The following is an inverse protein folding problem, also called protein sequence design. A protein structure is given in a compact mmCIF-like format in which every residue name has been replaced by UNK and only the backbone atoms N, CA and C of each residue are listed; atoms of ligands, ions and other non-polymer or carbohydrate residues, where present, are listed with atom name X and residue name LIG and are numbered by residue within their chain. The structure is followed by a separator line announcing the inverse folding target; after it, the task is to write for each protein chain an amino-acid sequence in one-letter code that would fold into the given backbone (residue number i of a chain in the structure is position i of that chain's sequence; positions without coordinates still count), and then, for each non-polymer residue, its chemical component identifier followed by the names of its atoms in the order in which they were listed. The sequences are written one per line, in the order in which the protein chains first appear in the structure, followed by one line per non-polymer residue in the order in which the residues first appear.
data_IF_610615424891
#
_entry.id   IF_610615424891
#
_cell.length_a   1.000
_cell.length_b   1.000
_cell.length_c   1.000
_cell.angle_alpha   90.00
_cell.angle_beta   90.00
_cell.angle_gamma   90.00
#
_symmetry.space_group_name_H-M   'P 1'
#
loop_
_entity.id
_entity.type
_entity.pdbx_description
1 polymer ?
#
# COMPACT_ATOMS: atom_id res chain seq x y z
N UNK A 1 -33.58 -39.35 30.14
CA UNK A 1 -33.66 -40.60 30.73
C UNK A 1 -35.04 -41.09 30.19
N UNK A 2 -34.53 -42.71 29.94
CA UNK A 2 -35.06 -43.44 29.24
C UNK A 2 -34.97 -43.74 27.52
N UNK A 3 -33.87 -44.26 27.30
CA UNK A 3 -33.35 -44.96 26.28
C UNK A 3 -32.26 -46.47 26.83
N UNK A 4 -31.90 -46.66 27.61
CA UNK A 4 -30.64 -47.63 28.73
C UNK A 4 -31.26 -48.64 29.11
N UNK A 5 -32.89 -48.84 29.20
CA UNK A 5 -33.41 -49.93 29.77
C UNK A 5 -33.84 -50.54 28.53
N UNK A 6 -33.69 -50.49 27.27
CA UNK A 6 -34.28 -51.56 26.59
C UNK A 6 -33.34 -52.43 25.80
N UNK A 7 -32.05 -52.57 26.41
CA UNK A 7 -30.90 -53.21 25.30
C UNK A 7 -30.75 -54.19 26.91
N UNK A 8 -31.29 -54.16 27.84
CA UNK A 8 -31.69 -55.28 29.05
C UNK A 8 -32.51 -56.01 28.79
N UNK A 9 -33.63 -55.18 28.64
CA UNK A 9 -34.99 -56.37 28.51
C UNK A 9 -35.29 -57.08 27.37
N UNK A 10 -34.40 -56.82 26.29
CA UNK A 10 -34.07 -58.18 25.24
C UNK A 10 -33.65 -59.28 25.97
N UNK A 11 -32.92 -59.39 26.87
CA UNK A 11 -31.83 -60.73 27.59
C UNK A 11 -32.99 -61.55 28.14
N UNK A 12 -33.67 -60.74 29.04
CA UNK A 12 -34.81 -61.48 30.12
C UNK A 12 -35.83 -62.52 29.18
N UNK A 13 -35.93 -62.47 27.98
CA UNK A 13 -36.69 -63.59 27.52
C UNK A 13 -36.47 -64.96 26.67
N UNK A 14 -35.18 -65.48 26.83
CA UNK A 14 -34.63 -66.50 26.34
C UNK A 14 -34.70 -67.78 27.39
N UNK A 15 -34.90 -67.25 29.00
CA UNK A 15 -34.76 -68.19 29.79
C UNK A 15 -36.12 -69.18 30.19
N UNK A 16 -36.97 -69.65 29.02
CA UNK A 16 -37.62 -70.64 29.48
C UNK A 16 -37.03 -72.00 29.36
N UNK A 17 -36.37 -72.81 30.31
CA UNK A 17 -36.38 -74.05 29.67
C UNK A 17 -37.19 -74.81 30.21
N UNK A 18 -37.73 -75.49 29.28
CA UNK A 18 -38.64 -76.78 29.20
C UNK A 18 -37.70 -77.85 29.54
N UNK A 19 -37.94 -78.79 29.90
CA UNK A 19 -37.41 -80.04 30.67
C UNK A 19 -38.36 -80.89 29.32
N UNK A 20 -36.95 -81.75 28.70
CA UNK A 20 -37.46 -82.50 28.20
C UNK A 20 -37.28 -83.89 28.92
N UNK A 21 -38.27 -84.77 29.08
CA UNK A 21 -37.89 -85.96 30.00
C UNK A 21 -36.98 -87.18 29.62
N UNK A 22 -37.07 -87.79 29.64
CA UNK A 22 -36.16 -89.51 29.80
C UNK A 22 -36.61 -90.50 29.21
N UNK A 23 -36.24 -90.74 27.85
CA UNK A 23 -36.38 -92.05 27.30
C UNK A 23 -34.89 -93.06 27.07
N UNK A 24 -34.64 -93.81 27.64
CA UNK A 24 -33.88 -94.54 27.24
C UNK A 24 -32.91 -94.84 25.80
N UNK A 25 -31.68 -94.78 25.62
CA UNK A 25 -30.80 -95.10 24.27
C UNK A 25 -29.26 -95.16 24.78
N UNK A 26 -28.75 -96.03 24.31
CA UNK A 26 -27.37 -95.71 24.43
C UNK A 26 -26.87 -94.22 23.76
N UNK A 27 -26.13 -93.62 24.32
CA UNK A 27 -25.67 -92.66 23.54
C UNK A 27 -24.81 -91.38 24.09
N UNK A 28 -24.02 -91.23 23.13
CA UNK A 28 -23.08 -90.05 23.49
C UNK A 28 -23.83 -88.67 24.18
N UNK A 29 -22.26 -88.28 24.86
CA UNK A 29 -22.53 -86.88 25.98
C UNK A 29 -23.75 -85.76 25.56
N UNK A 30 -24.97 -85.78 26.19
CA UNK A 30 -26.20 -85.02 25.31
C UNK A 30 -25.82 -83.80 24.93
N UNK A 31 -24.71 -83.05 25.28
CA UNK A 31 -24.08 -81.02 24.61
C UNK A 31 -23.29 -82.08 23.21
N UNK A 32 -22.90 -83.51 22.80
CA UNK A 32 -22.30 -84.13 21.91
C UNK A 32 -23.06 -84.70 20.71
N UNK A 33 -24.12 -84.76 21.64
CA UNK A 33 -25.03 -85.87 19.77
C UNK A 33 -25.42 -84.67 18.88
N UNK A 34 -24.88 -85.37 18.03
CA UNK A 34 -24.53 -84.98 16.54
C UNK A 34 -25.77 -85.04 15.97
N UNK A 35 -26.98 -85.40 16.21
CA UNK A 35 -28.55 -85.10 15.51
C UNK A 35 -29.10 -84.25 15.71
N UNK A 36 -28.24 -83.35 16.90
CA UNK A 36 -28.88 -81.77 17.14
C UNK A 36 -28.46 -80.71 16.46
N UNK A 37 -27.26 -81.00 16.12
CA UNK A 37 -26.20 -80.33 15.42
C UNK A 37 -26.65 -79.53 13.83
N UNK A 38 -27.37 -80.73 13.26
CA UNK A 38 -27.91 -79.57 12.18
C UNK A 38 -28.66 -78.95 12.56
N UNK A 39 -29.42 -78.54 13.13
CA UNK A 39 -30.51 -77.86 13.77
C UNK A 39 -30.40 -76.82 14.38
N UNK A 40 -29.06 -76.82 14.85
CA UNK A 40 -28.18 -75.70 15.46
C UNK A 40 -27.55 -75.20 15.02
N UNK A 41 -26.63 -75.45 13.79
CA UNK A 41 -25.92 -74.84 12.56
C UNK A 41 -26.62 -74.13 11.66
N UNK A 42 -28.55 -74.94 11.22
CA UNK A 42 -29.19 -73.85 10.70
C UNK A 42 -29.38 -72.86 10.88
N UNK A 43 -30.02 -72.98 12.27
CA UNK A 43 -30.54 -71.43 12.93
C UNK A 43 -29.13 -70.38 13.33
N UNK A 44 -28.15 -71.03 13.72
CA UNK A 44 -26.61 -70.09 13.97
C UNK A 44 -26.37 -69.27 12.25
N UNK A 45 -26.72 -70.53 10.99
CA UNK A 45 -26.70 -69.50 9.75
C UNK A 45 -27.78 -68.74 9.32
N UNK A 46 -29.13 -69.00 9.84
CA UNK A 46 -29.82 -67.77 9.65
C UNK A 46 -29.72 -66.88 10.89
N UNK A 47 -29.64 -66.77 11.74
CA UNK A 47 -29.49 -65.47 12.49
C UNK A 47 -28.15 -65.10 12.31
N UNK A 48 -26.83 -65.76 12.39
CA UNK A 48 -26.16 -64.80 12.09
C UNK A 48 -26.19 -64.09 10.15
N UNK A 49 -26.17 -64.64 9.19
CA UNK A 49 -26.76 -64.35 8.11
C UNK A 49 -27.50 -63.28 8.28
N UNK A 50 -28.70 -63.05 9.10
CA UNK A 50 -29.31 -61.59 9.48
C UNK A 50 -28.89 -60.68 9.95
N UNK A 51 -27.95 -61.00 10.61
CA UNK A 51 -26.68 -60.29 11.14
C UNK A 51 -25.94 -59.52 10.49
N UNK A 52 -25.33 -60.27 9.31
CA UNK A 52 -24.45 -59.86 8.73
C UNK A 52 -24.94 -59.10 7.69
N UNK A 53 -26.42 -59.13 7.06
CA UNK A 53 -27.20 -58.63 6.40
C UNK A 53 -27.33 -57.11 6.80
N UNK A 54 -27.87 -57.06 8.51
CA UNK A 54 -28.13 -55.79 9.31
C UNK A 54 -26.64 -55.20 9.31
N UNK A 55 -25.56 -55.73 9.48
CA UNK A 55 -24.59 -55.21 9.70
C UNK A 55 -23.65 -54.43 8.07
N UNK A 56 -23.99 -54.60 6.88
CA UNK A 56 -23.23 -54.78 5.69
C UNK A 56 -24.61 -53.75 5.25
N UNK A 57 -26.01 -53.64 5.58
CA UNK A 57 -26.77 -52.90 4.64
C UNK A 57 -27.20 -51.52 5.79
N UNK A 58 -26.75 -51.42 7.04
CA UNK A 58 -26.76 -50.31 8.11
C UNK A 58 -25.39 -50.02 8.50
N UNK A 59 -24.66 -50.74 9.16
CA UNK A 59 -23.52 -49.98 9.83
C UNK A 59 -22.76 -49.57 9.02
N UNK A 60 -22.02 -50.50 8.08
CA UNK A 60 -21.45 -50.08 7.33
C UNK A 60 -21.82 -49.07 6.00
N UNK A 61 -22.50 -48.91 5.87
CA UNK A 61 -22.57 -47.04 5.04
C UNK A 61 -22.96 -46.26 5.97
N UNK A 62 -23.28 -46.26 7.46
CA UNK A 62 -23.37 -45.38 8.14
C UNK A 62 -21.64 -45.09 9.02
N UNK A 63 -20.99 -45.41 9.08
CA UNK A 63 -19.50 -45.88 9.50
C UNK A 63 -18.65 -44.77 7.73
N UNK A 64 -19.17 -45.32 6.79
CA UNK A 64 -18.22 -44.91 5.66
C UNK A 64 -18.85 -43.15 5.17
N UNK A 65 -20.24 -43.07 5.64
CA UNK A 65 -20.77 -41.79 5.60
C UNK A 65 -19.72 -41.18 6.73
N UNK A 66 -19.59 -41.21 7.89
CA UNK A 66 -19.05 -40.44 8.81
C UNK A 66 -17.28 -40.40 8.30
N UNK A 67 -17.04 -41.43 7.78
CA UNK A 67 -15.37 -41.02 6.87
C UNK A 67 -15.31 -40.47 5.83
N UNK A 68 -16.40 -40.20 5.09
CA UNK A 68 -16.17 -39.28 3.99
C UNK A 68 -16.76 -37.94 4.35
N UNK A 69 -17.46 -37.33 5.18
CA UNK A 69 -17.79 -36.63 5.68
C UNK A 69 -16.36 -36.03 6.62
N UNK A 70 -15.57 -36.42 7.10
CA UNK A 70 -14.58 -35.92 7.73
C UNK A 70 -13.35 -35.66 6.46
N UNK A 71 -13.27 -36.11 5.99
CA UNK A 71 -11.96 -36.43 4.74
C UNK A 71 -12.64 -35.41 3.96
N UNK A 72 -14.09 -34.96 3.77
CA UNK A 72 -14.71 -33.98 2.80
C UNK A 72 -14.20 -32.37 3.33
N UNK A 73 -14.76 -32.44 4.45
CA UNK A 73 -14.27 -31.07 5.57
C UNK A 73 -13.32 -30.59 5.54
N UNK A 74 -11.95 -31.54 5.88
CA UNK A 74 -10.64 -31.29 6.14
C UNK A 74 -10.11 -31.15 4.50
N UNK A 75 -10.63 -31.54 3.41
CA UNK A 75 -10.52 -31.14 1.96
C UNK A 75 -11.09 -29.83 1.64
N UNK A 76 -12.00 -29.30 2.26
CA UNK A 76 -12.74 -28.18 2.04
C UNK A 76 -11.70 -27.22 2.75
N UNK A 77 -11.80 -27.65 3.71
CA UNK A 77 -10.88 -26.68 4.63
C UNK A 77 -9.63 -26.49 4.39
N UNK A 78 -8.93 -27.45 3.63
CA UNK A 78 -7.43 -27.12 3.21
C UNK A 78 -7.65 -26.12 1.56
N UNK A 79 -8.67 -26.70 0.82
CA UNK A 79 -8.82 -25.51 -0.47
C UNK A 79 -9.18 -24.38 -0.07
N UNK A 80 -9.87 -23.97 1.00
CA UNK A 80 -10.20 -22.31 1.78
C UNK A 80 -9.14 -22.38 2.24
N UNK A 81 -7.79 -22.58 2.57
CA UNK A 81 -6.76 -21.96 3.62
C UNK A 81 -6.00 -21.86 2.51
N UNK A 82 -5.99 -22.63 1.55
CA UNK A 82 -5.08 -22.57 0.14
C UNK A 82 -5.31 -21.11 -0.86
N UNK A 83 -6.70 -20.98 -0.68
CA UNK A 83 -7.23 -19.91 -1.33
C UNK A 83 -7.32 -18.53 -0.26
N UNK A 84 -7.36 -18.71 0.39
CA UNK A 84 -7.19 -17.50 1.64
C UNK A 84 -5.23 -17.63 1.74
N UNK A 85 -4.47 -18.12 1.96
CA UNK A 85 -3.14 -18.26 1.15
C UNK A 85 -2.56 -17.18 0.33
N UNK A 86 -3.41 -18.27 -1.00
CA UNK A 86 -3.30 -17.31 -2.70
C UNK A 86 -3.68 -15.87 -2.69
N UNK A 87 -4.97 -15.40 -1.80
CA UNK A 87 -5.64 -14.15 -1.87
C UNK A 87 -4.59 -13.42 -0.80
N UNK A 88 -3.96 -13.51 -0.13
CA UNK A 88 -3.23 -12.81 0.67
C UNK A 88 -1.60 -13.08 0.27
N UNK A 89 -1.05 -13.79 -0.67
CA UNK A 89 0.11 -13.26 -1.32
C UNK A 89 -0.19 -12.52 -2.86
N UNK A 90 -1.65 -12.81 -3.18
CA UNK A 90 -2.09 -11.74 -3.87
C UNK A 90 -1.82 -9.75 -3.80
N UNK A 91 -2.91 -9.58 -2.65
CA UNK A 91 -3.24 -8.82 -1.81
C UNK A 91 -1.12 -8.09 -1.54
N UNK A 92 -0.71 -8.84 -0.93
CA UNK A 92 1.29 -8.24 -0.74
C UNK A 92 1.60 -8.02 -1.53
N UNK A 93 1.80 -8.65 -2.96
CA UNK A 93 2.42 -8.55 -4.08
C UNK A 93 1.48 -7.03 -4.63
N UNK A 94 0.32 -7.04 -4.51
CA UNK A 94 -0.15 -5.47 -5.08
C UNK A 94 -0.02 -4.49 -4.00
N UNK A 95 0.13 -4.81 -2.64
CA UNK A 95 0.62 -3.60 -1.77
C UNK A 95 2.38 -3.30 -1.84
N UNK A 96 2.93 -4.17 -1.95
CA UNK A 96 4.15 -3.97 -2.28
C UNK A 96 4.76 -3.37 -3.75
N UNK A 97 3.84 -3.28 -4.68
CA UNK A 97 3.81 -2.94 -5.66
C UNK A 97 3.43 -1.29 -5.88
N UNK A 98 2.32 -1.25 -4.95
CA UNK A 98 1.46 0.25 -5.12
C UNK A 98 2.80 1.15 -4.07
N UNK A 99 3.80 0.23 -3.17
CA UNK A 99 4.33 1.30 -2.33
C UNK A 99 5.71 1.56 -3.11
N UNK A 100 5.76 1.03 -3.85
CA UNK A 100 7.50 0.69 -4.82
C UNK A 100 6.69 1.58 -5.98
N UNK A 101 5.61 2.00 -6.43
CA UNK A 101 4.69 2.84 -7.45
C UNK A 101 4.81 4.43 -6.64
N UNK A 102 4.69 4.99 -5.36
CA UNK A 102 3.74 5.52 -4.44
C UNK A 102 5.33 6.22 -4.34
N UNK A 103 6.28 5.50 -3.83
CA UNK A 103 8.01 5.65 -3.95
C UNK A 103 8.50 6.48 -5.38
N UNK A 104 8.02 5.82 -6.06
CA UNK A 104 8.93 5.87 -7.32
C UNK A 104 8.08 7.48 -7.89
N UNK A 105 6.78 7.81 -7.60
CA UNK A 105 6.34 9.14 -8.14
C UNK A 105 6.38 10.31 -6.99
N UNK A 106 6.97 10.23 -5.73
CA UNK A 106 6.94 11.00 -4.87
C UNK A 106 8.68 11.19 -5.00
N UNK A 107 9.53 10.12 -5.57
CA UNK A 107 10.76 11.27 -6.04
C UNK A 107 11.13 11.64 -7.09
N UNK A 108 10.19 11.23 -8.19
CA UNK A 108 10.00 12.04 -9.50
C UNK A 108 9.20 13.09 -9.49
N UNK A 109 8.18 13.50 -8.29
CA UNK A 109 7.75 14.47 -8.60
C UNK A 109 8.79 15.95 -7.07
N UNK A 110 9.71 14.88 -6.54
CA UNK A 110 10.59 15.55 -5.82
C UNK A 110 11.50 16.69 -6.97
N UNK A 111 11.97 15.96 -7.44
CA UNK A 111 12.95 15.70 -9.01
C UNK A 111 12.14 16.93 -9.93
N UNK A 112 11.33 16.70 -10.44
CA UNK A 112 10.50 17.46 -11.46
C UNK A 112 10.26 18.76 -10.20
N UNK A 113 10.09 18.78 -9.52
CA UNK A 113 9.93 20.19 -8.87
C UNK A 113 11.16 21.04 -8.55
N UNK A 114 11.85 20.26 -8.48
CA UNK A 114 13.56 20.83 -7.87
C UNK A 114 14.02 21.36 -9.41
N UNK A 115 13.68 20.52 -10.27
CA UNK A 115 14.23 20.95 -11.83
C UNK A 115 13.50 22.21 -12.39
N UNK A 116 11.57 22.31 -12.07
CA UNK A 116 11.27 23.83 -11.94
C UNK A 116 11.53 24.75 -11.55
N UNK A 117 12.01 24.21 -10.09
CA UNK A 117 12.14 25.64 -9.22
C UNK A 117 13.77 26.49 -9.51
N UNK A 118 14.62 25.26 -10.30
CA UNK A 118 15.87 25.98 -10.63
C UNK A 118 15.94 26.58 -12.22
N UNK A 119 14.89 26.21 -12.88
CA UNK A 119 14.59 27.01 -13.69
C UNK A 119 13.56 28.26 -13.61
N UNK A 120 13.51 28.56 -12.71
CA UNK A 120 12.42 29.68 -12.31
C UNK A 120 13.62 30.22 -11.43
N UNK A 121 14.07 29.64 -10.85
CA UNK A 121 15.47 30.63 -10.26
C UNK A 121 16.16 31.34 -11.38
N UNK A 122 16.79 30.74 -12.45
CA UNK A 122 17.64 30.90 -13.70
C UNK A 122 17.15 32.02 -14.48
N UNK A 123 15.68 31.78 -14.77
CA UNK A 123 15.07 32.83 -15.53
C UNK A 123 15.05 34.08 -14.63
N UNK A 124 14.82 33.85 -13.37
CA UNK A 124 14.53 35.53 -12.67
C UNK A 124 15.95 35.80 -12.13
N UNK A 125 16.86 35.02 -12.27
CA UNK A 125 18.43 35.86 -11.76
C UNK A 125 18.49 36.52 -13.34
N UNK A 126 18.50 35.94 -14.81
CA UNK A 126 18.76 36.70 -15.75
C UNK A 126 17.87 38.11 -15.97
N UNK A 127 16.65 37.96 -15.64
CA UNK A 127 16.09 39.43 -15.53
C UNK A 127 16.38 39.87 -14.68
N UNK A 128 16.47 40.14 -13.44
CA UNK A 128 17.39 40.68 -12.44
C UNK A 128 18.45 41.58 -13.12
N UNK A 129 19.15 40.74 -13.48
CA UNK A 129 20.67 40.87 -13.83
C UNK A 129 20.32 42.22 -15.09
N UNK A 130 19.41 41.91 -16.69
CA UNK A 130 19.29 42.90 -16.82
C UNK A 130 19.14 43.88 -16.77
N UNK A 131 17.89 43.99 -16.12
CA UNK A 131 17.23 45.24 -15.11
C UNK A 131 18.12 46.12 -14.48
N UNK A 132 19.26 45.07 -13.87
CA UNK A 132 20.32 46.06 -13.05
C UNK A 132 21.04 46.12 -13.73
N UNK A 133 21.41 46.27 -15.13
CA UNK A 133 21.82 46.32 -16.09
C UNK A 133 21.95 48.03 -16.58
N UNK A 134 20.46 47.40 -17.17
CA UNK A 134 19.24 48.84 -17.57
C UNK A 134 19.59 49.71 -16.99
N UNK A 135 19.43 49.92 -15.22
CA UNK A 135 19.53 50.77 -14.06
C UNK A 135 20.87 51.41 -13.86
N UNK A 136 21.78 50.51 -14.18
CA UNK A 136 23.22 51.05 -14.08
C UNK A 136 23.77 52.10 -15.54
N UNK A 137 23.13 51.47 -16.68
CA UNK A 137 23.16 52.21 -17.77
C UNK A 137 22.33 53.78 -17.55
N UNK A 138 21.34 53.44 -16.96
CA UNK A 138 20.54 54.72 -17.03
C UNK A 138 21.08 55.38 -15.46
N UNK A 139 21.73 55.32 -14.89
CA UNK A 139 22.81 55.81 -14.02
C UNK A 139 23.57 56.48 -14.18
N UNK A 140 24.18 56.00 -15.23
CA UNK A 140 25.36 56.46 -15.70
C UNK A 140 24.91 57.30 -16.94
N UNK A 141 24.48 57.57 -17.52
CA UNK A 141 23.61 58.62 -18.58
C UNK A 141 22.87 59.95 -17.87
N UNK A 142 22.53 59.22 -16.57
CA UNK A 142 22.33 60.34 -15.83
C UNK A 142 23.78 61.72 -14.95
N UNK A 143 24.76 60.93 -14.65
CA UNK A 143 25.63 60.76 -14.26
C UNK A 143 26.61 61.67 -15.43
N UNK A 144 26.76 61.41 -16.75
CA UNK A 144 27.28 61.81 -17.81
C UNK A 144 26.53 63.13 -17.73
N UNK A 145 24.68 63.19 -18.28
CA UNK A 145 24.32 64.97 -18.53
C UNK A 145 25.05 65.58 -16.99
N UNK A 146 24.58 65.40 -15.80
CA UNK A 146 25.15 66.07 -14.89
C UNK A 146 26.11 66.93 -14.94
N UNK A 147 27.18 66.00 -15.34
CA UNK A 147 28.54 65.91 -15.53
C UNK A 147 28.85 67.38 -16.41
N UNK A 148 28.40 67.02 -17.68
CA UNK A 148 28.19 68.32 -18.56
C UNK A 148 27.74 69.52 -18.55
N UNK A 149 26.12 69.70 -17.73
CA UNK A 149 25.86 70.71 -16.90
C UNK A 149 26.83 71.12 -16.45
N UNK A 150 27.45 70.28 -15.00
CA UNK A 150 27.91 70.81 -14.12
C UNK A 150 29.63 71.51 -15.09
N UNK A 151 30.30 71.08 -16.00
CA UNK A 151 30.89 71.86 -16.45
C UNK A 151 30.49 72.49 -17.70
N UNK A 152 29.33 73.15 -18.20
CA UNK A 152 28.88 74.27 -18.74
C UNK A 152 28.54 75.23 -17.50
N UNK A 153 27.94 75.13 -16.43
CA UNK A 153 27.85 76.36 -15.69
C UNK A 153 28.92 77.01 -15.20
N UNK A 154 30.33 76.07 -15.24
CA UNK A 154 32.01 76.85 -14.44
C UNK A 154 32.01 77.76 -15.42
N UNK A 155 31.70 77.76 -16.90
CA UNK A 155 32.79 78.79 -17.94
C UNK A 155 31.67 79.96 -17.43
N UNK A 156 29.88 79.86 -16.97
CA UNK A 156 29.18 80.62 -16.64
C UNK A 156 29.87 81.61 -15.48
N UNK A 157 30.13 80.78 -14.30
CA UNK A 157 30.51 81.09 -12.89
C UNK A 157 31.96 81.63 -13.15
N UNK A 158 32.76 81.14 -13.88
CA UNK A 158 34.18 81.70 -14.24
C UNK A 158 33.92 83.40 -14.93
N UNK A 159 33.28 83.34 -15.59
CA UNK A 159 32.83 84.56 -16.03
C UNK A 159 32.19 85.28 -15.27
N UNK A 160 31.28 85.21 -14.54
CA UNK A 160 30.66 85.87 -13.10
C UNK A 160 31.88 86.48 -12.30
N UNK A 161 32.31 85.36 -11.76
CA UNK A 161 33.54 85.65 -10.96
C UNK A 161 34.66 86.83 -11.50
N UNK A 162 34.93 86.47 -12.60
CA UNK A 162 36.31 87.42 -13.68
C UNK A 162 35.79 88.10 -13.62
N UNK A 163 34.59 88.88 -14.11
CA UNK A 163 33.72 90.48 -14.13
C UNK A 163 33.61 90.83 -12.66
N UNK A 164 33.12 90.12 -11.54
CA UNK A 164 32.93 90.92 -10.02
C UNK A 164 34.49 91.16 -9.93
N UNK A 165 35.84 90.41 -9.75
CA UNK A 165 37.05 90.66 -9.84
C UNK A 165 37.33 92.07 -10.75
N UNK A 166 37.26 92.49 -11.96
CA UNK A 166 37.69 93.26 -12.68
C UNK A 166 36.92 94.84 -12.04
N UNK A 167 35.25 94.50 -11.85
CA UNK A 167 35.09 95.69 -10.75
C UNK A 167 35.14 95.72 -9.52
N UNK A 168 35.33 95.30 -8.79
CA UNK A 168 36.09 95.39 -7.77
C UNK A 168 37.52 95.72 -7.76
N UNK A 169 38.31 95.75 -8.58
CA UNK A 169 39.88 96.03 -9.04
C UNK A 169 39.75 97.28 -9.74
N UNK A 170 38.67 97.58 -10.92
CA UNK A 170 38.99 98.92 -11.36
C UNK A 170 37.60 99.18 -11.60
N UNK A 171 37.54 100.69 -10.88
CA UNK A 171 36.28 101.72 -10.52
C UNK A 171 35.28 101.80 -11.99
N UNK A 172 35.05 101.12 -13.02
CA UNK A 172 34.73 101.35 -14.22
C UNK A 172 34.15 100.41 -15.06
N UNK A 173 33.03 100.39 -15.08
CA UNK A 173 31.91 99.21 -15.59
C UNK A 173 32.42 99.16 -17.31
N UNK A 174 32.49 97.71 -17.50
CA UNK A 174 32.48 97.14 -18.50
C UNK A 174 31.31 96.12 -18.79
N UNK A 175 31.09 96.51 -20.41
CA UNK A 175 29.87 95.62 -20.57
C UNK A 175 30.03 93.98 -20.25
N UNK A 176 29.18 93.73 -20.12
CA UNK A 176 29.12 91.72 -19.71
C UNK A 176 29.37 90.84 -21.33
N UNK A 177 29.50 91.78 -22.41
CA UNK A 177 30.11 91.20 -23.75
C UNK A 177 31.40 91.20 -24.34
N UNK A 178 32.16 91.71 -23.59
CA UNK A 178 33.34 91.84 -24.01
C UNK A 178 34.19 90.86 -22.31
N UNK A 179 33.78 90.53 -21.60
CA UNK A 179 34.31 89.14 -20.83
C UNK A 179 34.13 88.12 -20.95
N UNK A 180 33.11 87.59 -22.04
CA UNK A 180 32.56 86.19 -21.94
C UNK A 180 33.10 85.86 -23.12
N UNK A 181 33.89 86.78 -24.14
CA UNK A 181 34.79 86.83 -25.21
C UNK A 181 35.61 86.56 -24.98
N UNK A 182 36.59 87.15 -23.94
CA UNK A 182 37.73 86.61 -23.53
C UNK A 182 38.06 85.91 -22.81
N UNK A 183 37.04 85.27 -22.03
CA UNK A 183 37.15 83.86 -21.46
C UNK A 183 36.83 82.86 -22.84
N UNK A 184 36.27 82.85 -23.55
CA UNK A 184 36.70 81.84 -24.86
C UNK A 184 37.61 81.95 -26.03
N UNK A 185 38.62 83.07 -25.35
CA UNK A 185 39.43 82.87 -26.65
C UNK A 185 40.75 82.13 -25.73
N UNK A 186 41.06 82.57 -24.71
CA UNK A 186 42.20 81.56 -23.79
C UNK A 186 42.06 80.15 -23.53
N UNK A 187 41.00 79.61 -23.91
CA UNK A 187 40.65 78.34 -23.69
C UNK A 187 39.95 77.52 -24.72
#
# INVERSE_FOLDING_TARGET
MSAFNFIMAAAAAAAETKEHGAEKGSGVFPPLDSSTFSSQLFWLAVTFGLLLFLLSKVFLPRLGGILEHRSNQIADDLDSAARMQREAEHAEKSYEQALSDARAKAHNVAETTRASINAEIEAEMQKADEEATRQMDVAEGKIKALRAKALSNVDDIAADTAKTLVESLFSGKIAAATATKAVKAQG
#
